data_IF_186407201985
#
_entry.id   IF_186407201985
#
_cell.length_a   1.000
_cell.length_b   1.000
_cell.length_c   1.000
_cell.angle_alpha   90.00
_cell.angle_beta   90.00
_cell.angle_gamma   90.00
#
_symmetry.space_group_name_H-M   'P 1'
#
loop_
_entity.id
_entity.type
_entity.pdbx_description
1 polymer ?
#
# COMPACT_ATOMS: atom_id res chain seq x y z
N UNK A 1 24.47 -57.52 31.23
CA UNK A 1 25.35 -56.29 31.93
C UNK A 1 25.45 -55.46 30.61
N UNK A 2 24.23 -54.83 30.50
CA UNK A 2 24.37 -53.64 29.46
C UNK A 2 24.45 -52.60 30.29
N UNK A 3 25.54 -51.54 29.57
CA UNK A 3 25.88 -50.26 30.34
C UNK A 3 24.41 -49.61 29.71
N UNK A 4 23.47 -48.53 30.60
CA UNK A 4 22.60 -47.62 30.13
C UNK A 4 24.05 -46.36 30.19
N UNK A 5 23.88 -45.90 28.93
CA UNK A 5 24.59 -44.25 28.58
C UNK A 5 23.13 -43.38 28.80
N UNK A 6 23.93 -42.46 29.52
CA UNK A 6 22.49 -41.13 30.32
C UNK A 6 22.96 -39.79 29.19
N UNK A 7 22.98 -40.14 27.95
CA UNK A 7 23.40 -38.72 27.08
C UNK A 7 22.47 -38.73 25.90
N UNK A 8 20.95 -38.99 26.29
CA UNK A 8 20.61 -38.38 24.57
C UNK A 8 19.07 -37.87 25.23
N UNK A 9 19.77 -36.47 25.97
CA UNK A 9 18.71 -35.61 26.29
C UNK A 9 18.74 -34.41 25.09
N UNK A 10 17.59 -34.65 24.43
CA UNK A 10 17.02 -34.52 23.06
C UNK A 10 17.17 -32.55 23.74
N UNK A 11 17.78 -32.28 22.66
CA UNK A 11 17.65 -30.22 22.27
C UNK A 11 15.99 -30.01 21.58
N UNK A 12 15.38 -29.95 22.28
CA UNK A 12 14.02 -29.70 21.89
C UNK A 12 14.19 -28.12 21.22
N UNK A 13 14.59 -27.98 20.00
CA UNK A 13 14.55 -27.00 19.28
C UNK A 13 13.23 -26.15 19.78
N UNK A 14 13.04 -25.56 20.53
CA UNK A 14 12.24 -24.60 20.49
C UNK A 14 12.02 -23.78 19.38
N UNK A 15 10.77 -23.96 18.59
CA UNK A 15 10.92 -23.10 17.26
C UNK A 15 10.01 -21.28 18.14
N UNK A 16 10.87 -20.77 18.11
CA UNK A 16 10.76 -19.61 18.16
C UNK A 16 9.65 -19.11 16.93
N UNK A 17 8.46 -19.18 17.93
CA UNK A 17 6.51 -19.06 17.30
C UNK A 17 7.29 -17.51 17.29
N UNK A 18 7.70 -16.67 16.38
CA UNK A 18 7.52 -15.63 15.71
C UNK A 18 6.06 -14.82 15.65
N UNK A 19 6.03 -14.31 17.19
CA UNK A 19 4.56 -13.25 16.94
C UNK A 19 4.63 -12.36 15.94
N UNK A 20 3.43 -12.41 15.23
CA UNK A 20 2.95 -11.64 14.45
C UNK A 20 3.38 -10.29 13.95
N UNK A 21 4.32 -9.44 13.55
CA UNK A 21 4.96 -8.40 14.01
C UNK A 21 3.62 -7.49 13.91
N UNK A 22 3.60 -6.47 14.86
CA UNK A 22 2.39 -5.39 14.81
C UNK A 22 2.86 -4.47 13.60
N UNK A 23 1.86 -4.56 12.80
CA UNK A 23 1.58 -3.94 11.61
C UNK A 23 0.08 -3.09 11.84
N UNK A 24 0.22 -2.46 10.83
CA UNK A 24 -1.33 -1.70 10.46
C UNK A 24 -2.10 -2.85 9.74
N UNK A 25 -3.29 -2.81 9.71
CA UNK A 25 -4.27 -3.81 8.65
C UNK A 25 -4.28 -2.50 7.52
N UNK A 26 -4.08 -3.39 6.36
CA UNK A 26 -3.60 -2.82 4.79
C UNK A 26 -4.96 -3.60 4.10
N UNK A 27 -5.77 -2.33 3.27
CA UNK A 27 -6.85 -2.55 2.70
C UNK A 27 -5.80 -1.63 1.01
N UNK A 28 -5.78 -3.06 0.29
CA UNK A 28 -4.97 -1.97 -0.75
C UNK A 28 -6.52 -1.98 -2.32
N UNK A 29 -6.47 -0.83 -2.63
CA UNK A 29 -7.50 -0.24 -3.68
C UNK A 29 -7.09 0.50 -4.88
N UNK A 30 -7.68 -0.80 -5.90
CA UNK A 30 -7.34 0.01 -7.08
C UNK A 30 -8.04 -0.10 -8.03
N UNK A 31 -8.06 0.54 -9.05
CA UNK A 31 -9.44 0.41 -9.92
C UNK A 31 -8.81 0.03 -11.38
N UNK A 32 -9.10 -0.73 -12.23
CA UNK A 32 -8.75 -1.35 -13.37
C UNK A 32 -9.84 -1.23 -14.61
N UNK A 33 -9.77 -1.02 -15.84
CA UNK A 33 -10.09 -1.66 -16.95
C UNK A 33 -10.75 -2.91 -16.84
N UNK A 34 -12.18 -3.02 -17.77
CA UNK A 34 -12.51 -4.43 -18.32
C UNK A 34 -11.74 -4.96 -18.26
N UNK A 35 -10.21 -4.91 -19.14
CA UNK A 35 -9.42 -5.71 -19.29
C UNK A 35 -8.18 -6.10 -18.36
N UNK A 36 -8.14 -5.00 -17.32
CA UNK A 36 -7.41 -5.21 -16.39
C UNK A 36 -6.34 -4.58 -16.67
N UNK A 37 -6.62 -3.39 -17.18
CA UNK A 37 -5.41 -2.58 -17.05
C UNK A 37 -5.90 -1.39 -16.28
N UNK A 38 -4.96 -0.44 -15.62
CA UNK A 38 -4.58 0.95 -14.56
C UNK A 38 -4.21 2.00 -15.47
N UNK A 39 -3.77 1.75 -16.69
CA UNK A 39 -3.87 3.23 -16.86
C UNK A 39 -2.82 2.60 -18.78
N UNK A 40 -2.59 3.82 -19.69
CA UNK A 40 -2.17 3.22 -21.10
C UNK A 40 -0.59 2.68 -21.17
N UNK A 41 0.01 2.25 -22.30
CA UNK A 41 1.10 1.95 -22.24
C UNK A 41 2.21 2.93 -22.27
N UNK A 42 1.38 4.21 -22.19
CA UNK A 42 2.09 5.05 -21.89
C UNK A 42 2.50 5.82 -20.61
N UNK A 43 1.84 4.99 -19.88
CA UNK A 43 1.29 5.00 -18.20
C UNK A 43 0.83 6.69 -18.02
N UNK A 44 -0.13 7.12 -19.12
CA UNK A 44 -1.16 8.52 -18.96
C UNK A 44 -1.94 7.68 -17.78
N UNK A 45 -2.68 8.24 -17.08
CA UNK A 45 -4.16 8.75 -16.33
C UNK A 45 -4.65 7.98 -17.14
N UNK A 46 -5.73 7.36 -17.02
CA UNK A 46 -7.18 7.17 -17.43
C UNK A 46 -8.33 7.19 -16.43
N UNK A 47 -9.23 8.05 -16.93
CA UNK A 47 -10.13 8.27 -16.34
C UNK A 47 -10.96 6.75 -15.95
N UNK A 48 -10.37 5.68 -15.03
CA UNK A 48 -11.58 4.19 -14.63
C UNK A 48 -12.55 4.92 -13.85
N UNK A 49 -12.37 5.46 -12.48
CA UNK A 49 -13.20 5.49 -11.34
C UNK A 49 -14.78 6.92 -12.38
N UNK A 50 -15.36 6.59 -11.91
CA UNK A 50 -16.36 7.58 -11.75
C UNK A 50 -16.56 8.28 -10.78
N UNK A 51 -17.83 9.48 -10.57
CA UNK A 51 -18.15 10.23 -9.59
C UNK A 51 -18.21 9.39 -8.36
N UNK A 52 -19.34 8.25 -8.04
CA UNK A 52 -19.70 7.57 -7.07
C UNK A 52 -18.57 6.53 -6.98
N UNK A 53 -17.61 5.81 -7.14
CA UNK A 53 -16.39 5.34 -6.89
C UNK A 53 -14.99 5.95 -6.20
N UNK A 54 -15.29 7.35 -6.41
CA UNK A 54 -14.65 8.31 -6.23
C UNK A 54 -14.92 8.96 -4.89
N UNK A 55 -16.55 9.02 -4.93
CA UNK A 55 -16.52 9.15 -3.42
C UNK A 55 -16.47 7.59 -2.53
N UNK A 56 -16.33 7.10 -2.67
CA UNK A 56 -16.25 5.43 -2.17
C UNK A 56 -14.62 5.85 -1.91
N UNK A 57 -13.91 6.18 -2.43
CA UNK A 57 -12.32 6.31 -2.29
C UNK A 57 -12.16 7.14 -1.36
N UNK A 58 -12.68 8.30 -1.72
CA UNK A 58 -12.64 9.42 -0.40
C UNK A 58 -13.06 9.07 0.53
N UNK A 59 -14.17 8.04 1.43
CA UNK A 59 -14.90 7.46 2.55
C UNK A 59 -13.16 6.46 2.83
N UNK A 60 -13.00 5.89 2.14
CA UNK A 60 -11.93 4.88 2.19
C UNK A 60 -10.88 5.42 3.04
N UNK A 61 -10.49 6.82 2.14
CA UNK A 61 -9.22 7.32 3.09
C UNK A 61 -9.39 8.20 3.82
N UNK A 62 -10.62 8.64 4.18
CA UNK A 62 -11.05 8.87 5.99
C UNK A 62 -11.52 8.33 6.63
N UNK A 63 -11.42 6.72 6.78
CA UNK A 63 -11.35 5.96 7.28
C UNK A 63 -10.19 5.31 7.92
N UNK A 64 -9.07 5.66 7.23
CA UNK A 64 -7.82 5.51 7.14
C UNK A 64 -6.98 6.14 7.71
N UNK A 65 -5.93 5.38 8.73
CA UNK A 65 -4.88 6.10 9.69
C UNK A 65 -3.83 6.88 8.84
N UNK A 66 -3.43 6.69 7.45
CA UNK A 66 -2.59 6.76 6.87
C UNK A 66 -2.46 5.84 5.33
N UNK A 67 -2.58 6.70 4.18
CA UNK A 67 -2.58 6.64 2.72
C UNK A 67 -1.48 6.36 2.08
N UNK A 68 -1.02 5.57 1.27
CA UNK A 68 0.33 5.06 0.73
C UNK A 68 0.47 5.00 -0.74
N UNK A 69 1.15 5.60 -1.53
CA UNK A 69 1.49 5.02 -2.87
C UNK A 69 2.98 4.56 -3.26
N UNK A 70 3.33 4.41 -3.64
CA UNK A 70 5.01 4.03 -4.90
C UNK A 70 5.31 5.32 -5.95
N UNK A 71 6.33 5.74 -5.49
CA UNK A 71 7.01 7.01 -5.88
C UNK A 71 6.52 6.57 -7.91
N UNK A 72 6.28 5.71 -8.34
CA UNK A 72 6.18 5.69 -10.04
C UNK A 72 4.47 6.55 -9.86
N UNK A 73 3.36 6.44 -8.76
CA UNK A 73 2.29 7.20 -9.14
C UNK A 73 2.50 8.14 -9.28
N UNK A 74 3.23 8.93 -8.04
CA UNK A 74 3.41 10.03 -7.36
C UNK A 74 3.99 11.15 -9.03
N UNK A 75 5.22 10.01 -10.09
CA UNK A 75 5.55 10.65 -10.92
C UNK A 75 4.73 10.87 -12.05
N UNK A 76 3.94 9.44 -12.20
CA UNK A 76 2.75 9.64 -13.32
C UNK A 76 1.95 10.98 -13.21
N UNK A 77 1.05 10.34 -11.97
CA UNK A 77 -0.23 11.47 -11.51
C UNK A 77 -0.09 12.28 -10.46
N UNK A 78 0.50 12.72 -10.21
CA UNK A 78 1.00 13.54 -9.10
C UNK A 78 -0.22 13.81 -7.88
N UNK A 79 -0.32 12.67 -7.36
CA UNK A 79 -1.63 12.50 -6.52
C UNK A 79 -1.47 13.34 -5.38
N UNK A 80 -2.20 14.19 -4.67
CA UNK A 80 -2.20 15.12 -3.09
C UNK A 80 -2.58 13.31 -2.39
N UNK A 81 -3.32 12.77 -2.24
CA UNK A 81 -3.59 11.72 -1.62
C UNK A 81 -4.77 12.24 -0.22
N UNK A 82 -5.56 13.45 -0.81
CA UNK A 82 -6.08 13.88 0.59
C UNK A 82 -7.24 13.14 0.47
N UNK A 83 -8.65 14.16 1.82
CA UNK A 83 -9.86 14.05 1.32
C UNK A 83 -10.39 15.02 1.05
N UNK A 84 -11.29 14.74 -0.33
CA UNK A 84 -11.71 15.98 -0.60
C UNK A 84 -13.15 16.50 -0.14
N UNK A 85 -14.10 15.16 -0.26
CA UNK A 85 -15.22 15.91 1.06
C UNK A 85 -15.10 16.82 2.67
N UNK A 86 -15.63 18.02 2.45
CA UNK A 86 -15.58 18.73 3.84
C UNK A 86 -15.95 18.50 4.73
N UNK A 87 -17.06 17.37 5.16
CA UNK A 87 -18.15 16.66 5.44
C UNK A 87 -16.63 15.51 6.59
N UNK A 88 -16.60 14.54 5.47
CA UNK A 88 -15.89 13.54 5.99
C UNK A 88 -14.18 14.33 6.73
N UNK A 89 -13.58 15.38 6.11
CA UNK A 89 -13.05 15.73 6.47
C UNK A 89 -13.10 16.71 8.42
N UNK A 90 -14.63 17.08 8.28
CA UNK A 90 -14.98 17.61 9.76
C UNK A 90 -15.13 16.14 10.62
N UNK A 91 -15.91 15.23 9.69
CA UNK A 91 -16.13 14.09 10.49
C UNK A 91 -14.33 13.52 10.80
N UNK A 92 -13.59 13.34 10.79
CA UNK A 92 -12.30 13.01 11.49
C UNK A 92 -11.92 14.10 12.63
N UNK A 93 -12.19 15.66 12.09
CA UNK A 93 -11.54 16.23 13.45
C UNK A 93 -12.09 16.32 14.49
N UNK A 94 -13.69 15.86 13.98
CA UNK A 94 -14.46 15.98 15.18
C UNK A 94 -13.80 14.48 16.17
N UNK A 95 -13.22 13.46 15.54
CA UNK A 95 -12.80 12.11 15.75
C UNK A 95 -11.62 12.49 16.53
N UNK A 96 -10.72 13.67 16.74
CA UNK A 96 -9.56 13.96 17.51
C UNK A 96 -8.52 13.33 16.04
N UNK A 97 -8.50 13.63 15.01
CA UNK A 97 -7.73 13.40 13.95
C UNK A 97 -7.31 14.55 13.37
N UNK A 98 -6.40 14.24 12.37
CA UNK A 98 -6.35 15.29 10.96
C UNK A 98 -7.21 15.47 10.02
N UNK A 99 -8.00 16.40 9.35
CA UNK A 99 -8.89 16.58 8.46
C UNK A 99 -8.16 15.63 7.33
N UNK A 100 -6.90 15.24 7.06
CA UNK A 100 -6.31 14.68 5.77
C UNK A 100 -5.59 13.25 6.97
N UNK A 101 -5.51 11.66 6.17
CA UNK A 101 -4.84 10.88 7.06
C UNK A 101 -3.35 11.20 6.92
N UNK A 102 -2.63 10.70 7.52
CA UNK A 102 -0.78 10.57 6.90
C UNK A 102 -0.53 9.54 5.37
N UNK A 103 0.21 10.64 4.51
CA UNK A 103 0.19 10.56 3.60
C UNK A 103 1.81 10.12 3.05
N UNK A 104 2.05 9.08 2.57
CA UNK A 104 3.49 8.04 2.33
C UNK A 104 4.12 7.64 0.78
N UNK A 105 4.69 8.08 0.69
CA UNK A 105 5.38 7.52 -0.68
C UNK A 105 6.32 6.36 -0.29
N UNK A 106 6.41 5.43 -0.78
CA UNK A 106 7.58 4.27 -0.89
C UNK A 106 8.41 4.75 -2.24
N UNK A 107 9.33 5.36 -1.72
CA UNK A 107 10.77 6.34 -2.58
C UNK A 107 12.28 5.75 -2.60
N UNK A 108 12.51 4.43 -2.38
CA UNK A 108 14.04 4.09 -2.11
C UNK A 108 15.08 4.81 -2.58
N UNK A 109 14.59 6.12 -3.16
CA UNK A 109 15.59 6.65 -3.75
C UNK A 109 15.78 8.03 -3.87
N UNK A 110 14.47 8.40 -3.25
CA UNK A 110 13.90 10.12 -2.58
C UNK A 110 14.13 10.72 -3.81
N UNK A 111 13.01 10.14 -5.06
CA UNK A 111 12.95 11.20 -6.39
C UNK A 111 11.92 11.82 -6.18
N UNK A 112 10.76 11.89 -4.80
CA UNK A 112 10.05 12.25 -5.32
C UNK A 112 10.04 14.24 -5.19
N UNK A 113 9.17 14.18 -6.74
CA UNK A 113 9.59 16.22 -7.06
C UNK A 113 9.39 16.93 -6.09
N UNK A 114 9.96 18.13 -5.93
CA UNK A 114 9.77 18.92 -4.52
C UNK A 114 8.11 19.73 -5.22
N UNK A 115 8.08 20.07 -5.74
CA UNK A 115 7.01 20.51 -6.18
C UNK A 115 5.59 19.17 -6.35
N UNK A 116 5.77 18.29 -5.96
CA UNK A 116 4.42 17.00 -5.72
C UNK A 116 3.36 17.46 -4.53
N UNK A 117 2.10 17.71 -5.39
CA UNK A 117 1.28 17.58 -4.71
C UNK A 117 1.07 17.49 -3.52
N UNK A 118 1.47 16.20 -2.84
CA UNK A 118 1.19 15.35 -1.42
C UNK A 118 2.31 16.29 -1.13
N UNK A 119 3.36 16.99 -1.13
CA UNK A 119 3.84 17.56 -0.33
C UNK A 119 3.35 19.07 0.21
N UNK A 120 2.50 19.40 -0.70
CA UNK A 120 1.91 21.25 -0.28
C UNK A 120 0.40 20.67 -0.06
N UNK A 121 -0.05 19.72 -0.30
CA UNK A 121 -2.11 20.07 -0.10
C UNK A 121 -2.17 19.78 0.74
N UNK A 122 -3.02 20.29 1.59
CA UNK A 122 -4.03 19.59 2.88
C UNK A 122 -2.98 20.13 3.57
N UNK A 123 -3.64 19.78 4.96
CA UNK A 123 -3.07 19.12 6.56
C UNK A 123 -2.46 17.83 6.64
N UNK A 124 -2.16 17.45 7.53
CA UNK A 124 -1.88 15.61 7.81
C UNK A 124 -0.25 15.92 8.16
N UNK A 125 0.47 14.83 8.21
CA UNK A 125 1.69 14.25 8.17
C UNK A 125 2.05 13.67 7.03
N UNK A 126 3.35 14.42 6.29
CA UNK A 126 3.69 13.54 5.30
C UNK A 126 5.12 12.88 5.41
N UNK A 127 5.20 11.68 4.55
CA UNK A 127 6.26 10.82 4.90
C UNK A 127 6.93 10.25 3.81
N UNK A 128 8.15 10.56 3.18
CA UNK A 128 8.83 9.87 2.74
C UNK A 128 9.65 8.62 2.67
N UNK A 129 8.98 7.58 2.48
CA UNK A 129 10.06 6.28 3.25
C UNK A 129 11.08 6.24 2.07
N UNK A 130 12.14 6.10 2.83
CA UNK A 130 13.11 5.83 1.30
C UNK A 130 14.58 4.43 2.14
N UNK A 131 15.60 4.18 1.51
CA UNK A 131 16.46 3.05 1.86
C UNK A 131 17.52 3.84 3.02
N UNK A 132 18.20 3.34 3.61
CA UNK A 132 19.65 4.13 4.15
C UNK A 132 20.35 4.59 3.06
N UNK A 133 20.69 3.64 1.86
CA UNK A 133 21.53 4.98 0.72
C UNK A 133 20.91 6.00 0.33
N UNK A 134 19.26 6.37 0.30
CA UNK A 134 19.02 7.70 0.02
C UNK A 134 19.39 8.56 1.03
N UNK A 135 18.80 8.04 2.67
CA UNK A 135 18.25 9.16 3.72
C UNK A 135 19.35 10.19 3.76
N UNK A 136 20.43 10.32 3.56
CA UNK A 136 21.42 12.07 4.18
C UNK A 136 21.06 12.68 2.81
N UNK A 137 20.58 12.51 1.07
CA UNK A 137 20.36 13.31 0.31
C UNK A 137 18.39 13.31 1.04
N UNK A 138 18.03 12.41 1.00
CA UNK A 138 16.39 12.93 1.33
C UNK A 138 16.31 13.49 2.18
N UNK A 139 17.01 13.71 3.45
CA UNK A 139 16.22 14.39 4.52
C UNK A 139 16.74 15.81 4.69
N UNK A 140 17.84 16.00 3.77
CA UNK A 140 18.24 17.74 3.37
C UNK A 140 17.30 18.01 2.13
N UNK A 141 16.87 17.54 1.50
CA UNK A 141 16.16 17.49 -0.10
C UNK A 141 14.33 17.79 0.66
N UNK A 142 13.78 17.23 1.59
CA UNK A 142 13.12 17.49 2.35
C UNK A 142 12.42 17.85 3.22
N UNK A 143 13.31 18.69 4.31
CA UNK A 143 13.34 19.10 5.29
C UNK A 143 11.90 20.08 5.36
N UNK A 144 11.54 20.36 6.13
CA UNK A 144 10.38 21.13 6.44
C UNK A 144 8.95 20.96 5.43
N UNK A 145 9.35 19.74 4.52
CA UNK A 145 8.04 19.19 3.68
C UNK A 145 7.54 18.27 4.13
N UNK A 146 8.56 16.88 4.96
CA UNK A 146 7.59 16.15 4.73
C UNK A 146 8.57 15.20 5.75
N UNK A 147 8.33 14.11 6.43
CA UNK A 147 9.02 13.62 7.33
C UNK A 147 9.87 12.29 6.40
N UNK A 148 10.92 12.26 6.09
CA UNK A 148 11.79 11.18 5.84
C UNK A 148 11.98 9.64 6.77
N UNK A 149 11.56 8.78 6.81
CA UNK A 149 11.91 7.54 7.43
C UNK A 149 12.35 6.37 6.79
N UNK A 150 13.17 6.07 7.40
CA UNK A 150 14.33 5.23 7.05
C UNK A 150 13.66 3.95 6.97
N UNK A 151 14.02 2.84 6.04
CA UNK A 151 13.27 1.84 6.08
C UNK A 151 14.26 0.42 4.98
N UNK A 152 14.94 -0.10 5.47
CA UNK A 152 15.97 -1.09 4.56
C UNK A 152 17.20 -0.20 3.72
N UNK A 153 18.18 -0.82 3.87
CA UNK A 153 19.36 -0.66 2.78
C UNK A 153 19.59 -0.38 1.90
N UNK A 154 19.07 -1.46 1.03
CA UNK A 154 18.80 -0.57 -0.79
C UNK A 154 18.51 -0.33 -1.09
N UNK A 155 16.60 -0.43 -0.69
CA UNK A 155 15.28 -0.26 -1.15
C UNK A 155 14.61 -0.44 0.27
N UNK A 156 13.31 0.27 0.45
CA UNK A 156 12.48 0.29 1.19
C UNK A 156 12.10 -1.27 1.45
N UNK A 157 12.47 -1.60 2.42
CA UNK A 157 11.92 -3.04 3.46
C UNK A 157 10.85 -2.58 3.87
N UNK A 158 9.77 -3.47 2.91
CA UNK A 158 7.81 -3.43 3.53
C UNK A 158 7.71 -3.62 5.01
N UNK A 159 8.34 -4.81 5.00
CA UNK A 159 7.83 -5.30 6.92
C UNK A 159 8.24 -4.33 7.83
N UNK A 160 9.41 -3.91 7.71
CA UNK A 160 10.23 -3.05 8.75
C UNK A 160 9.56 -1.82 8.33
N UNK A 161 8.94 -0.90 7.19
CA UNK A 161 8.30 0.23 7.19
C UNK A 161 7.21 -0.23 7.92
N UNK A 162 6.22 -1.06 7.87
CA UNK A 162 5.10 -1.37 8.42
C UNK A 162 5.19 -1.36 9.73
N UNK A 163 6.27 -1.89 10.61
CA UNK A 163 6.28 -2.23 11.70
C UNK A 163 6.47 -0.69 12.39
N UNK A 164 7.29 0.14 11.76
CA UNK A 164 7.29 1.37 11.87
C UNK A 164 6.54 2.66 11.82
N UNK A 165 5.81 2.61 10.76
CA UNK A 165 3.95 2.80 10.43
C UNK A 165 3.93 2.35 12.02
N UNK A 166 3.24 1.05 12.22
CA UNK A 166 2.51 0.77 13.54
C UNK A 166 3.02 1.73 14.80
N UNK A 167 4.41 1.32 14.92
CA UNK A 167 4.87 2.67 16.21
C UNK A 167 4.91 3.75 16.06
N UNK A 168 4.28 4.29 15.06
CA UNK A 168 3.94 5.65 14.80
C UNK A 168 2.29 5.91 14.68
N UNK A 169 1.65 4.96 15.39
CA UNK A 169 0.26 4.70 15.61
C UNK A 169 -0.43 4.34 14.33
N UNK A 170 -0.03 4.22 13.46
CA UNK A 170 -1.02 3.74 12.28
C UNK A 170 -1.51 2.23 12.61
N UNK A 171 -3.47 2.28 12.60
CA UNK A 171 -3.40 0.95 13.25
C UNK A 171 -4.57 0.26 11.30
N UNK A 172 -4.45 1.34 10.51
CA UNK A 172 -5.46 1.12 9.00
C UNK A 172 -4.70 2.03 8.17
N UNK A 173 -4.00 1.19 7.11
CA UNK A 173 -3.30 1.88 6.06
C UNK A 173 -4.05 1.45 4.78
N UNK A 174 -4.50 2.24 4.14
CA UNK A 174 -4.87 2.65 2.53
C UNK A 174 -3.96 2.35 1.62
N UNK A 175 -3.40 1.44 0.55
CA UNK A 175 -2.49 2.01 -0.55
C UNK A 175 -3.31 1.70 -1.89
N UNK A 176 -2.81 3.44 -2.33
CA UNK A 176 -4.20 3.73 -3.48
C UNK A 176 -3.09 3.31 -4.72
N UNK A 177 -2.13 2.78 -4.64
CA UNK A 177 -0.93 2.16 -6.13
C UNK A 177 0.04 2.48 -6.30
N UNK A 178 0.67 1.88 -7.45
CA UNK A 178 1.33 1.45 -7.79
C UNK A 178 1.73 -0.01 -8.07
N UNK A 179 1.50 -0.43 -8.99
CA UNK A 179 1.79 -2.03 -9.39
C UNK A 179 2.59 -2.51 -8.94
N UNK A 180 4.15 -1.91 -9.22
CA UNK A 180 5.10 -2.88 -8.44
C UNK A 180 4.90 -2.52 -6.75
N UNK A 181 4.36 -1.55 -6.54
CA UNK A 181 4.39 -1.28 -4.86
C UNK A 181 3.10 -2.37 -4.15
N UNK A 182 1.90 -2.96 -5.24
CA UNK A 182 0.95 -3.39 -4.92
C UNK A 182 1.67 -5.11 -4.78
N UNK A 183 2.69 -5.60 -5.80
CA UNK A 183 2.93 -6.65 -6.37
C UNK A 183 3.80 -6.78 -5.21
N UNK A 184 4.97 -5.96 -4.52
CA UNK A 184 5.80 -6.22 -3.92
C UNK A 184 5.21 -6.38 -2.40
N UNK A 185 3.71 -5.84 -1.69
CA UNK A 185 3.16 -6.16 -0.64
C UNK A 185 2.38 -7.28 -0.94
N UNK A 186 2.19 -7.90 -1.60
CA UNK A 186 1.37 -9.36 -1.77
C UNK A 186 2.58 -10.55 -1.88
N UNK A 187 3.57 -9.93 -2.32
CA UNK A 187 4.79 -11.31 -2.17
C UNK A 187 5.43 -11.02 -0.65
N UNK A 188 5.48 -10.16 0.03
CA UNK A 188 5.58 -9.94 1.40
C UNK A 188 4.39 -10.37 2.15
N UNK A 189 3.34 -10.73 2.15
CA UNK A 189 1.82 -10.93 2.26
C UNK A 189 1.61 -10.17 3.48
N UNK A 190 1.76 -8.78 3.09
CA UNK A 190 1.75 -7.93 3.58
C UNK A 190 -0.14 -7.41 3.53
N UNK A 191 -0.59 -7.58 2.26
CA UNK A 191 -1.84 -7.71 2.38
C UNK A 191 -3.09 -7.76 3.17
N UNK A 192 -4.06 -7.39 3.51
CA UNK A 192 -5.37 -8.00 4.64
C UNK A 192 -6.62 -7.95 3.08
N UNK A 193 -6.86 -6.66 2.59
CA UNK A 193 -7.54 -6.56 1.81
C UNK A 193 -7.86 -6.06 0.56
N UNK A 194 -8.05 -6.62 -0.32
CA UNK A 194 -7.97 -5.59 -1.73
C UNK A 194 -9.22 -5.26 -2.95
N UNK A 195 -9.43 -4.40 -3.05
CA UNK A 195 -10.55 -3.64 -3.47
C UNK A 195 -10.43 -3.84 -4.83
N UNK A 196 -11.06 -4.41 -5.90
CA UNK A 196 -10.85 -3.75 -7.15
C UNK A 196 -11.86 -3.38 -7.91
N UNK A 197 -11.90 -1.89 -8.33
CA UNK A 197 -13.08 -1.62 -9.23
C UNK A 197 -13.01 -1.70 -10.73
N UNK A 198 -13.63 -2.08 -11.04
CA UNK A 198 -14.04 -2.93 -12.90
C UNK A 198 -14.55 -1.37 -13.03
N UNK A 199 -13.68 -0.66 -14.03
CA UNK A 199 -14.39 0.01 -14.87
C UNK A 199 -15.27 -0.60 -16.20
N UNK A 200 -16.17 0.95 -17.00
CA UNK A 200 -16.99 0.30 -17.94
C UNK A 200 -15.92 0.98 -19.30
N UNK A 201 -14.59 0.39 -19.67
CA UNK A 201 -13.60 0.78 -20.81
C UNK A 201 -12.81 -0.40 -20.75
N UNK A 202 -12.31 -0.62 -21.66
CA UNK A 202 -11.33 -0.95 -22.38
C UNK A 202 -10.06 -0.24 -22.62
N UNK A 203 -8.64 -0.09 -22.41
CA UNK A 203 -7.41 -0.01 -22.37
C UNK A 203 -6.47 -0.32 -23.44
N UNK A 204 -6.45 -1.81 -23.56
CA UNK A 204 -5.74 -2.80 -24.51
C UNK A 204 -3.87 -2.72 -23.77
N UNK A 205 -3.37 -3.29 -24.58
CA UNK A 205 -2.01 -3.15 -24.64
C UNK A 205 -1.08 -4.08 -23.78
N UNK A 206 -0.83 -4.66 -24.05
CA UNK A 206 0.35 -6.20 -23.62
C UNK A 206 0.97 -5.07 -22.48
N UNK A 207 1.41 -4.34 -22.72
CA UNK A 207 2.73 -3.82 -21.74
C UNK A 207 1.88 -2.89 -20.97
N UNK A 208 0.60 -1.97 -21.29
CA UNK A 208 -0.14 -1.64 -20.13
C UNK A 208 0.05 -2.30 -18.75
N UNK A 209 -0.10 -1.59 -17.76
CA UNK A 209 0.48 -1.83 -16.12
C UNK A 209 -1.23 -2.64 -15.71
N UNK A 210 -0.62 -3.00 -14.87
CA UNK A 210 -1.52 -4.11 -13.94
C UNK A 210 -2.05 -3.76 -13.00
N UNK A 211 -3.17 -4.02 -11.98
CA UNK A 211 -3.34 -3.62 -10.58
C UNK A 211 -1.86 -4.18 -10.13
N UNK A 212 -1.44 -5.40 -10.38
CA UNK A 212 -0.55 -5.95 -9.76
C UNK A 212 0.84 -6.49 -10.57
N UNK A 213 1.69 -5.93 -10.88
CA UNK A 213 2.63 -5.68 -11.71
C UNK A 213 4.06 -6.45 -11.31
N UNK A 214 4.70 -6.45 -11.78
CA UNK A 214 6.49 -6.55 -11.15
C UNK A 214 6.82 -8.04 -11.97
N UNK A 215 7.58 -8.64 -10.87
CA UNK A 215 7.70 -10.11 -12.08
C UNK A 215 7.43 -11.05 -12.09
N UNK A 216 6.06 -10.95 -11.04
CA UNK A 216 4.62 -11.92 -11.00
C UNK A 216 5.09 -13.34 -10.20
N UNK A 217 4.29 -14.28 -10.02
CA UNK A 217 4.51 -15.12 -8.78
C UNK A 217 4.32 -16.12 -10.24
N UNK A 218 5.77 -17.49 -9.67
CA UNK A 218 6.01 -17.96 -10.84
C UNK A 218 5.43 -19.61 -10.57
N UNK A 219 4.66 -20.15 -9.54
CA UNK A 219 4.41 -21.64 -9.44
C UNK A 219 3.27 -21.09 -8.36
N UNK A 220 2.53 -22.46 -8.56
CA UNK A 220 0.84 -22.40 -7.88
C UNK A 220 1.37 -22.09 -6.45
N UNK A 221 2.59 -22.68 -6.00
CA UNK A 221 2.46 -22.32 -4.73
C UNK A 221 2.99 -21.08 -3.72
N UNK A 222 3.13 -20.39 -5.09
CA UNK A 222 3.23 -18.41 -4.82
C UNK A 222 2.22 -17.82 -4.64
N UNK A 223 0.96 -18.06 -5.73
CA UNK A 223 0.05 -17.61 -6.18
C UNK A 223 -1.09 -16.82 -5.00
N UNK A 224 -1.29 -16.15 -4.87
CA UNK A 224 -2.07 -15.54 -3.23
C UNK A 224 -3.36 -15.57 -3.78
N UNK A 225 -3.76 -16.73 -2.58
CA UNK A 225 -4.85 -17.04 -2.54
C UNK A 225 -6.14 -15.63 -1.95
N UNK A 226 -7.35 -15.43 -2.66
CA UNK A 226 -8.37 -14.55 -2.17
C UNK A 226 -9.91 -15.31 -1.94
N UNK A 227 -10.54 -14.63 -1.10
CA UNK A 227 -11.92 -15.29 -0.91
C UNK A 227 -12.47 -13.96 -1.30
N UNK A 228 -13.65 -14.13 -2.23
CA UNK A 228 -14.61 -12.73 -2.08
C UNK A 228 -15.46 -12.48 -1.39
N UNK A 229 -15.58 -11.31 -1.06
CA UNK A 229 -16.24 -10.65 0.13
C UNK A 229 -17.54 -10.84 0.15
N UNK A 230 -17.57 -9.46 -0.93
CA UNK A 230 -18.91 -8.84 -1.41
C UNK A 230 -18.20 -8.29 -2.87
N UNK A 231 -19.17 -8.10 -3.93
CA UNK A 231 -19.60 -7.48 -5.16
C UNK A 231 -20.71 -6.53 -5.24
N UNK A 232 -20.96 -5.74 -5.84
CA UNK A 232 -21.48 -4.93 -5.91
C UNK A 232 -21.00 -3.49 -6.93
N UNK A 233 -21.97 -3.15 -7.74
CA UNK A 233 -22.45 -2.20 -8.78
C UNK A 233 -22.44 -1.18 -8.22
N UNK A 234 -21.28 0.29 -8.45
CA UNK A 234 -20.92 1.10 -8.37
C UNK A 234 -20.88 1.99 -9.63
N UNK A 235 -21.87 3.19 -9.41
CA UNK A 235 -21.98 3.63 -10.85
C UNK A 235 -21.65 3.10 -12.28
N UNK A 236 -21.39 3.11 -13.05
CA UNK A 236 -21.16 2.40 -14.07
C UNK A 236 -20.21 1.15 -14.28
N UNK A 237 -19.62 0.73 -13.07
CA UNK A 237 -18.63 -0.35 -12.86
C UNK A 237 -18.88 -1.54 -11.60
N UNK A 238 -18.28 -2.19 -10.88
CA UNK A 238 -18.28 -3.14 -10.26
C UNK A 238 -17.05 -3.04 -9.76
N UNK A 239 -17.61 -3.15 -7.98
CA UNK A 239 -16.50 -3.08 -7.11
C UNK A 239 -16.70 -4.60 -6.48
N UNK A 240 -15.43 -5.53 -6.41
CA UNK A 240 -14.80 -6.57 -6.00
C UNK A 240 -14.15 -6.50 -4.62
N UNK A 241 -14.79 -7.00 -3.67
CA UNK A 241 -13.98 -6.87 -2.32
C UNK A 241 -13.34 -8.13 -1.87
N UNK A 242 -12.12 -8.44 -1.95
CA UNK A 242 -11.59 -9.49 -1.61
C UNK A 242 -10.67 -9.96 -0.01
N UNK A 243 -10.65 -11.08 0.68
CA UNK A 243 -9.75 -10.95 1.64
C UNK A 243 -8.74 -11.96 1.23
N UNK A 244 -7.62 -11.77 1.73
CA UNK A 244 -6.00 -12.30 0.94
C UNK A 244 -6.43 -13.62 2.27
N UNK A 245 -6.36 -14.93 1.65
CA UNK A 245 -6.41 -16.01 2.42
C UNK A 245 -4.86 -16.45 3.09
N UNK A 246 -4.60 -16.10 4.36
CA UNK A 246 -2.91 -16.40 4.40
C UNK A 246 -2.66 -17.59 4.64
N UNK A 247 -1.87 -17.95 3.56
CA UNK A 247 -1.11 -19.26 3.30
C UNK A 247 -0.73 -19.68 5.03
N UNK A 248 -1.02 -20.37 5.51
CA UNK A 248 -0.67 -21.34 6.73
C UNK A 248 0.63 -22.33 6.65
#
# INVERSE_FOLDING_TARGET
MERHDPRRDGMMTEELTVSPALRPYITVNMAMSADGKISSVERRQVGISGPEDRGRIDRLKAESDAVMVGIGTVLADNPSLTVKSGDLREERISAGKAGNPMRIVVDSLGRTPLSADILHKGDGERIIAVSEKAWRKAAARYQGLATVLVAGRDEVDLPLLMARLHEKGVGRLMVEGGGTLVASLFASGLVDEFYTFVGNLVVGGADAPTPVDGRGFLSDNEFVRLRLMDVGEVGEGVLLRWRVKNLR
#
